data_IF_044431321961
#
_entry.id   IF_044431321961
#
_cell.length_a   1.000
_cell.length_b   1.000
_cell.length_c   1.000
_cell.angle_alpha   90.00
_cell.angle_beta   90.00
_cell.angle_gamma   90.00
#
_symmetry.space_group_name_H-M   'P 1'
#
loop_
_entity.id
_entity.type
_entity.pdbx_description
1 polymer ?
#
# COMPACT_ATOMS: atom_id res chain seq x y z
N UNK A 1 30.03 17.27 15.18
CA UNK A 1 29.47 15.84 15.50
C UNK A 1 30.83 14.85 14.92
N UNK A 2 31.34 14.36 15.85
CA UNK A 2 32.43 13.25 15.31
C UNK A 2 32.31 11.99 15.05
N UNK A 3 31.42 11.97 13.73
CA UNK A 3 31.12 10.71 12.87
C UNK A 3 32.21 9.63 12.71
N UNK A 4 33.20 9.79 12.61
CA UNK A 4 34.32 8.90 12.63
C UNK A 4 34.22 7.56 13.57
N UNK A 5 34.66 8.36 15.21
CA UNK A 5 34.12 7.93 16.62
C UNK A 5 32.65 7.43 16.84
N UNK A 6 31.21 8.01 16.32
CA UNK A 6 30.32 7.06 16.50
C UNK A 6 30.33 5.98 15.28
N UNK A 7 30.76 6.42 14.50
CA UNK A 7 30.61 5.10 13.29
C UNK A 7 31.94 3.90 13.97
N UNK A 8 32.52 4.32 14.85
CA UNK A 8 33.43 3.18 15.26
C UNK A 8 33.05 2.17 16.72
N UNK A 9 31.86 3.04 17.44
CA UNK A 9 31.46 2.94 18.32
C UNK A 9 30.46 1.81 18.08
N UNK A 10 29.40 1.99 16.86
CA UNK A 10 28.21 0.84 16.39
C UNK A 10 29.41 0.31 14.97
N UNK A 11 30.33 -0.34 15.37
CA UNK A 11 31.40 -1.36 14.61
C UNK A 11 30.82 -1.15 12.90
N UNK A 12 31.30 0.34 12.75
CA UNK A 12 31.10 0.76 11.27
C UNK A 12 32.84 1.18 11.10
N UNK A 13 34.01 0.11 11.08
CA UNK A 13 34.63 0.70 10.49
C UNK A 13 34.87 0.88 8.94
N UNK A 14 34.95 0.31 8.25
CA UNK A 14 34.90 0.62 6.89
C UNK A 14 34.16 1.93 6.30
N UNK A 15 33.27 2.03 6.93
CA UNK A 15 32.55 3.25 6.53
C UNK A 15 33.51 4.49 7.47
N UNK A 16 33.66 4.44 8.50
CA UNK A 16 34.63 5.33 9.37
C UNK A 16 35.26 5.71 8.32
N UNK A 17 36.22 4.90 7.93
CA UNK A 17 37.68 4.88 7.03
C UNK A 17 37.73 5.29 5.64
N UNK A 18 36.34 5.47 5.19
CA UNK A 18 35.31 6.08 3.88
C UNK A 18 35.41 7.12 4.39
N UNK A 19 34.32 7.73 5.34
CA UNK A 19 34.45 8.45 5.90
C UNK A 19 35.51 10.10 6.22
N UNK A 20 36.68 9.31 6.54
CA UNK A 20 37.84 10.14 7.02
C UNK A 20 38.55 10.66 5.63
N UNK A 21 38.27 10.24 4.62
CA UNK A 21 38.59 10.48 2.82
C UNK A 21 37.64 11.65 2.37
N UNK A 22 36.59 11.71 2.97
CA UNK A 22 35.62 12.80 2.31
C UNK A 22 36.13 14.41 2.71
N UNK A 23 35.33 14.88 2.28
CA UNK A 23 35.80 16.70 2.35
C UNK A 23 34.51 17.40 1.72
N UNK A 24 34.26 18.24 1.82
CA UNK A 24 33.60 19.59 1.44
C UNK A 24 31.79 18.93 1.50
N UNK A 25 31.72 18.84 -0.17
CA UNK A 25 30.08 18.56 -0.01
C UNK A 25 30.14 17.59 -0.13
N UNK A 26 30.59 16.28 -0.41
CA UNK A 26 30.65 14.89 -0.18
C UNK A 26 30.46 14.44 1.55
N UNK A 27 31.56 14.93 1.61
CA UNK A 27 31.39 14.97 3.49
C UNK A 27 30.18 15.13 3.98
N UNK A 28 29.67 16.18 3.70
CA UNK A 28 28.68 16.89 3.90
C UNK A 28 26.78 16.23 3.53
N UNK A 29 26.97 15.86 2.44
CA UNK A 29 26.01 14.81 1.92
C UNK A 29 25.87 13.26 3.14
N UNK A 30 27.29 12.90 2.75
CA UNK A 30 27.27 11.64 3.79
C UNK A 30 26.68 11.82 5.03
N UNK A 31 26.90 12.76 6.01
CA UNK A 31 26.78 13.71 7.28
C UNK A 31 24.74 13.19 7.00
N UNK A 32 24.52 14.06 6.35
CA UNK A 32 22.50 14.16 6.27
C UNK A 32 22.15 12.79 6.24
N UNK A 33 23.00 11.85 5.26
CA UNK A 33 22.66 10.70 5.76
C UNK A 33 22.53 9.68 6.86
N UNK A 34 23.43 10.14 7.30
CA UNK A 34 24.09 9.72 9.08
C UNK A 34 23.21 10.03 10.11
N UNK A 35 22.77 11.12 9.64
CA UNK A 35 22.39 12.22 11.22
C UNK A 35 20.26 11.55 10.52
N UNK A 36 19.93 11.14 9.55
CA UNK A 36 18.59 10.57 9.75
C UNK A 36 18.46 8.54 10.36
N UNK A 37 20.05 8.19 10.76
CA UNK A 37 19.99 7.14 11.54
C UNK A 37 20.41 6.86 12.95
N UNK A 38 18.80 6.00 13.09
CA UNK A 38 19.08 5.47 14.95
C UNK A 38 20.01 4.44 15.07
N UNK A 39 21.21 4.64 15.25
CA UNK A 39 22.61 3.77 15.15
C UNK A 39 22.26 2.63 16.64
N UNK A 40 21.49 2.78 17.30
CA UNK A 40 21.11 2.06 18.77
C UNK A 40 20.03 1.26 18.14
N UNK A 41 19.04 1.62 17.19
CA UNK A 41 17.74 0.51 16.83
C UNK A 41 19.04 -0.05 15.60
N UNK A 42 19.88 0.45 15.19
CA UNK A 42 20.22 -0.45 14.02
C UNK A 42 21.17 -1.44 14.51
N UNK A 43 21.65 -1.19 15.36
CA UNK A 43 22.82 -2.44 16.13
C UNK A 43 21.91 -3.19 16.93
N UNK A 44 20.51 -3.08 16.96
CA UNK A 44 20.01 -4.04 17.49
C UNK A 44 19.34 -4.61 16.21
N UNK A 45 19.41 -4.28 15.19
CA UNK A 45 18.75 -4.62 14.20
C UNK A 45 19.61 -5.54 13.10
N UNK A 46 20.91 -5.29 13.77
CA UNK A 46 21.96 -6.36 12.56
C UNK A 46 22.14 -7.38 13.48
N UNK A 47 22.06 -7.19 14.65
CA UNK A 47 22.23 -8.35 15.63
C UNK A 47 20.85 -9.67 15.79
N UNK A 48 19.49 -8.61 15.35
CA UNK A 48 18.39 -9.66 15.50
C UNK A 48 18.43 -10.28 13.90
N UNK A 49 18.90 -9.34 12.94
CA UNK A 49 18.07 -9.94 12.25
C UNK A 49 18.60 -10.10 10.72
N UNK A 50 20.59 -9.48 10.56
CA UNK A 50 21.60 -9.45 9.71
C UNK A 50 22.77 -10.40 10.21
N UNK A 51 23.10 -10.60 11.47
CA UNK A 51 23.99 -11.57 12.04
C UNK A 51 23.29 -12.91 12.30
N UNK A 52 21.82 -12.93 12.54
CA UNK A 52 20.64 -13.91 12.99
C UNK A 52 20.02 -13.81 11.77
N UNK A 53 19.38 -14.88 10.90
CA UNK A 53 18.42 -15.21 10.78
C UNK A 53 16.93 -15.31 11.61
N UNK A 54 16.36 -14.62 11.58
CA UNK A 54 14.96 -14.82 12.99
C UNK A 54 14.24 -16.19 12.11
N UNK A 55 13.90 -16.72 12.81
CA UNK A 55 12.71 -17.91 12.37
C UNK A 55 11.45 -17.27 12.54
N UNK A 56 10.80 -17.35 11.42
CA UNK A 56 9.50 -17.12 10.81
C UNK A 56 8.21 -18.51 12.24
N UNK A 57 8.20 -17.59 13.16
CA UNK A 57 7.18 -18.40 14.06
C UNK A 57 6.01 -18.58 14.12
N UNK A 58 5.29 -19.37 13.36
CA UNK A 58 3.44 -19.76 13.03
C UNK A 58 2.70 -19.87 14.56
N UNK A 59 2.67 -18.93 14.78
CA UNK A 59 1.32 -19.37 16.43
C UNK A 59 0.48 -20.80 16.05
N UNK A 60 0.69 -21.11 16.76
CA UNK A 60 0.01 -22.98 17.08
C UNK A 60 -1.65 -22.63 16.84
N UNK A 61 -2.08 -21.97 17.65
CA UNK A 61 -3.48 -21.20 17.78
C UNK A 61 -4.06 -20.86 16.30
N UNK A 62 -3.51 -20.71 14.82
CA UNK A 62 -3.62 -19.82 13.71
C UNK A 62 -4.78 -20.55 13.19
N UNK A 63 -5.96 -19.62 13.53
CA UNK A 63 -6.71 -19.78 12.64
C UNK A 63 -7.25 -19.11 11.69
N UNK A 64 -8.22 -19.34 10.49
CA UNK A 64 -9.03 -18.31 9.42
C UNK A 64 -9.83 -17.22 10.03
N UNK A 65 -9.70 -16.00 9.44
CA UNK A 65 -10.24 -14.66 9.70
C UNK A 65 -11.45 -14.51 9.84
N UNK A 66 -12.20 -13.72 10.76
CA UNK A 66 -14.00 -13.82 9.93
C UNK A 66 -13.84 -12.25 9.81
N UNK A 67 -14.62 -12.45 8.58
CA UNK A 67 -15.00 -11.48 7.68
C UNK A 67 -16.52 -11.02 7.32
N UNK A 68 -16.58 -10.01 6.90
CA UNK A 68 -18.16 -9.10 6.31
C UNK A 68 -17.91 -9.69 5.31
N UNK A 69 -18.74 -10.17 4.31
CA UNK A 69 -19.42 -10.65 2.97
C UNK A 69 -19.63 -9.35 2.55
N UNK A 70 -18.93 -9.07 0.90
CA UNK A 70 -19.34 -8.48 -0.05
C UNK A 70 -21.08 -7.63 0.00
N UNK A 71 -21.65 -8.97 -0.15
CA UNK A 71 -23.27 -8.94 -0.36
C UNK A 71 -23.81 -9.16 1.04
N UNK A 72 -24.78 -8.49 1.73
CA UNK A 72 -25.64 -8.91 2.88
C UNK A 72 -26.18 -10.19 2.86
N UNK A 73 -25.97 -11.64 3.96
CA UNK A 73 -26.56 -12.79 3.55
C UNK A 73 -27.99 -13.00 3.91
N UNK A 74 -28.56 -12.01 4.60
CA UNK A 74 -29.94 -11.38 5.16
C UNK A 74 -30.51 -10.65 5.55
N UNK A 75 -31.63 -10.30 5.50
CA UNK A 75 -32.49 -8.72 5.54
C UNK A 75 -31.92 -7.77 7.03
N UNK A 76 -31.29 -8.66 7.81
CA UNK A 76 -30.74 -7.76 9.18
C UNK A 76 -29.48 -7.38 8.52
N UNK A 77 -28.75 -8.18 7.83
CA UNK A 77 -27.29 -7.76 7.51
C UNK A 77 -27.52 -6.30 6.25
N UNK A 78 -28.82 -6.74 5.55
CA UNK A 78 -28.86 -5.57 4.32
C UNK A 78 -29.25 -4.37 5.01
N UNK A 79 -29.84 -4.16 6.40
CA UNK A 79 -30.15 -3.03 6.91
C UNK A 79 -29.05 -2.30 7.90
N UNK A 80 -27.51 -3.26 8.55
CA UNK A 80 -26.76 -2.96 9.03
C UNK A 80 -26.35 -2.11 7.86
N UNK A 81 -25.95 -3.02 6.39
CA UNK A 81 -25.30 -2.11 5.56
C UNK A 81 -25.61 -1.06 4.81
N UNK A 82 -26.89 -0.90 4.64
CA UNK A 82 -27.38 0.24 3.96
C UNK A 82 -26.92 1.55 5.18
N UNK A 83 -27.31 1.13 6.58
CA UNK A 83 -26.53 2.15 7.67
C UNK A 83 -25.03 2.58 7.48
N UNK A 84 -24.40 1.52 7.07
CA UNK A 84 -23.34 1.51 7.01
C UNK A 84 -22.47 3.07 5.83
N UNK A 85 -23.62 2.56 4.79
CA UNK A 85 -23.02 3.51 3.81
C UNK A 85 -23.37 4.18 4.19
N UNK A 86 -24.91 4.69 4.43
CA UNK A 86 -25.13 6.01 5.06
C UNK A 86 -23.91 7.06 5.86
N UNK A 87 -23.37 6.38 6.93
CA UNK A 87 -22.50 6.73 7.74
C UNK A 87 -21.42 6.91 6.99
N UNK A 88 -20.92 6.36 5.95
CA UNK A 88 -19.68 6.36 4.77
C UNK A 88 -20.06 7.61 4.17
N UNK A 89 -21.04 7.64 3.17
CA UNK A 89 -21.53 9.01 3.08
C UNK A 89 -20.79 10.52 3.75
N UNK A 90 -22.06 9.90 4.75
CA UNK A 90 -21.59 11.29 6.02
C UNK A 90 -20.24 12.10 6.16
N UNK A 91 -19.19 10.80 6.15
CA UNK A 91 -17.53 10.62 6.69
C UNK A 91 -16.78 11.71 5.68
N UNK A 92 -17.50 11.22 4.17
CA UNK A 92 -16.96 11.68 2.69
C UNK A 92 -17.58 13.28 2.67
N UNK A 93 -19.26 13.50 2.81
CA UNK A 93 -19.35 14.96 3.08
C UNK A 93 -19.36 15.65 3.83
N UNK A 94 -18.46 15.08 5.44
CA UNK A 94 -18.39 16.07 6.49
C UNK A 94 -16.51 16.06 6.31
N UNK A 95 -15.77 15.83 5.47
CA UNK A 95 -14.91 15.89 5.20
C UNK A 95 -13.69 14.83 6.03
N UNK A 96 -14.50 14.32 7.00
CA UNK A 96 -14.10 12.98 7.78
C UNK A 96 -12.48 12.31 7.48
N UNK A 97 -12.41 12.03 5.67
CA UNK A 97 -11.65 11.12 5.30
C UNK A 97 -10.52 11.59 4.19
N UNK A 98 -9.38 11.16 4.50
CA UNK A 98 -8.18 11.33 3.35
C UNK A 98 -7.67 9.91 2.86
N UNK A 99 -7.04 10.40 1.57
CA UNK A 99 -6.67 9.68 0.43
C UNK A 99 -5.16 8.95 0.93
N UNK A 100 -5.03 7.80 0.93
CA UNK A 100 -3.26 8.13 1.10
C UNK A 100 -2.94 6.58 0.20
N UNK A 101 -2.50 7.32 -1.04
CA UNK A 101 -1.70 6.28 -1.73
C UNK A 101 0.32 6.18 -1.30
N UNK A 102 0.62 4.51 -1.41
CA UNK A 102 1.97 4.43 -1.35
C UNK A 102 2.23 4.08 -3.09
N UNK A 103 3.62 5.35 -3.46
CA UNK A 103 4.07 5.40 -4.55
C UNK A 103 5.39 5.46 -4.99
N UNK A 104 6.04 4.74 -3.58
CA UNK A 104 7.42 4.75 -3.47
C UNK A 104 8.33 3.71 -4.53
N UNK A 105 7.45 3.25 -5.48
CA UNK A 105 7.68 2.34 -6.27
C UNK A 105 7.92 3.35 -7.42
N UNK A 106 8.02 2.95 -9.01
CA UNK A 106 8.16 3.32 -9.84
C UNK A 106 7.17 3.57 -11.07
N UNK A 107 5.76 3.43 -10.10
CA UNK A 107 4.63 3.45 -10.77
C UNK A 107 3.88 4.84 -10.68
N UNK A 108 3.58 5.83 -11.90
CA UNK A 108 2.61 6.94 -12.16
C UNK A 108 1.40 6.60 -13.03
N UNK A 109 0.25 6.05 -12.29
CA UNK A 109 -0.99 5.58 -12.28
C UNK A 109 -1.55 6.51 -11.88
N UNK A 110 -2.48 7.74 -11.63
CA UNK A 110 -3.35 8.27 -10.99
C UNK A 110 -4.23 9.26 -11.25
N UNK A 111 -5.54 9.17 -12.16
CA UNK A 111 -6.49 10.10 -12.55
C UNK A 111 -7.72 9.86 -11.28
N UNK A 112 -7.99 10.70 -10.66
CA UNK A 112 -8.65 10.87 -9.49
C UNK A 112 -9.43 12.14 -8.88
N UNK A 113 -10.53 12.59 -9.32
CA UNK A 113 -11.25 13.91 -9.76
C UNK A 113 -12.87 13.11 -8.95
N UNK A 114 -13.25 11.72 -9.08
CA UNK A 114 -14.63 12.14 -8.89
C UNK A 114 -15.71 11.88 -7.56
N UNK A 115 -14.51 11.81 -6.96
CA UNK A 115 -15.37 11.70 -5.17
C UNK A 115 -15.59 13.24 -4.33
N UNK A 116 -14.52 14.32 -5.54
CA UNK A 116 -14.41 15.72 -4.62
C UNK A 116 -16.03 16.11 -5.34
N UNK A 117 -16.58 15.93 -6.59
CA UNK A 117 -17.60 16.63 -7.30
C UNK A 117 -18.67 15.79 -6.61
N UNK A 118 -18.91 14.70 -6.21
CA UNK A 118 -20.23 13.88 -5.86
C UNK A 118 -20.22 14.10 -4.08
N UNK A 119 -19.13 15.03 -3.36
CA UNK A 119 -19.25 14.62 -1.81
C UNK A 119 -19.48 16.30 -2.06
N UNK A 120 -19.05 17.11 -2.91
CA UNK A 120 -19.25 18.30 -2.55
C UNK A 120 -17.89 19.05 -1.21
N UNK A 121 -17.17 18.04 -0.90
CA UNK A 121 -16.33 18.23 -0.12
C UNK A 121 -14.62 17.82 -0.90
N UNK A 122 -13.64 18.50 -0.47
CA UNK A 122 -12.03 18.62 -1.36
C UNK A 122 -11.93 16.89 -0.35
N UNK A 123 -11.67 16.43 -1.15
CA UNK A 123 -11.02 14.89 -0.18
C UNK A 123 -9.22 15.08 -0.23
N UNK A 124 -8.30 14.84 1.21
CA UNK A 124 -7.06 15.30 1.24
C UNK A 124 -6.56 14.13 0.52
N UNK A 125 -5.72 14.33 -0.48
CA UNK A 125 -4.85 12.90 -0.97
C UNK A 125 -2.98 13.19 -0.97
N UNK A 126 -3.06 12.31 0.01
CA UNK A 126 -1.82 11.93 0.59
C UNK A 126 -0.91 11.12 -0.33
N UNK A 127 0.04 11.57 -0.92
CA UNK A 127 1.23 10.59 -2.00
C UNK A 127 2.14 10.61 -1.50
N UNK A 128 2.31 9.39 -0.91
CA UNK A 128 3.97 8.85 -0.05
C UNK A 128 4.54 8.48 -1.66
N UNK A 129 5.74 9.58 -1.69
CA UNK A 129 6.77 8.97 -2.84
C UNK A 129 8.49 8.23 -1.93
N UNK A 130 9.14 8.41 -2.50
CA UNK A 130 10.79 7.99 -2.66
C UNK A 130 11.56 9.22 -2.96
N UNK A 131 12.68 9.64 -2.19
CA UNK A 131 13.48 10.22 -2.25
C UNK A 131 14.28 10.29 -3.93
N UNK A 132 14.26 9.01 -4.70
CA UNK A 132 14.68 8.79 -5.89
C UNK A 132 13.16 9.37 -6.99
N UNK A 133 12.29 9.06 -6.14
CA UNK A 133 10.61 9.54 -7.36
C UNK A 133 10.10 10.34 -7.19
N UNK A 134 10.56 11.32 -6.01
CA UNK A 134 9.46 12.13 -5.36
C UNK A 134 9.47 13.31 -6.30
N UNK A 135 10.54 13.81 -7.19
CA UNK A 135 10.66 14.78 -8.43
C UNK A 135 9.96 14.62 -9.51
N UNK A 136 10.29 13.36 -9.90
CA UNK A 136 9.11 13.32 -10.74
C UNK A 136 8.09 12.81 -11.02
N UNK A 137 7.52 12.63 -9.47
CA UNK A 137 6.46 11.73 -9.39
C UNK A 137 5.39 13.55 -9.31
N UNK A 138 5.76 14.66 -8.76
CA UNK A 138 5.93 16.25 -8.43
C UNK A 138 5.44 16.43 -9.80
N UNK A 139 6.62 16.25 -10.66
CA UNK A 139 6.45 16.95 -12.22
C UNK A 139 5.49 16.44 -12.77
N UNK A 140 5.13 15.40 -12.62
CA UNK A 140 3.87 14.17 -13.63
C UNK A 140 2.71 15.06 -13.20
N UNK A 141 2.49 15.05 -11.68
CA UNK A 141 1.08 15.47 -11.50
C UNK A 141 0.91 17.12 -12.18
N UNK A 142 1.76 17.47 -12.09
CA UNK A 142 1.86 19.36 -12.76
C UNK A 142 2.05 19.03 -13.81
N UNK A 143 2.51 18.61 -14.86
CA UNK A 143 2.48 17.82 -16.55
C UNK A 143 1.40 17.70 -16.88
N UNK A 144 0.65 17.03 -16.01
CA UNK A 144 -1.07 16.97 -15.96
C UNK A 144 -1.89 17.70 -15.26
N UNK A 145 -1.91 18.25 -15.05
CA UNK A 145 -2.89 19.76 -14.17
C UNK A 145 -3.25 19.21 -12.96
N UNK A 146 -2.82 18.34 -12.27
CA UNK A 146 -3.31 17.68 -10.76
C UNK A 146 -4.36 16.74 -11.40
N UNK A 147 -4.73 16.68 -12.54
CA UNK A 147 -5.84 15.84 -13.30
C UNK A 147 -7.32 16.23 -12.96
N UNK A 148 -7.01 17.88 -12.95
CA UNK A 148 -8.08 18.48 -12.36
C UNK A 148 -8.60 18.55 -11.31
N UNK A 149 -7.60 17.86 -9.69
CA UNK A 149 -7.83 18.13 -8.86
C UNK A 149 -7.07 19.82 -7.77
N UNK A 150 -7.67 20.15 -7.00
CA UNK A 150 -7.04 21.33 -6.63
C UNK A 150 -5.27 20.81 -6.21
N UNK A 151 -4.23 21.95 -6.46
CA UNK A 151 -2.97 21.61 -5.84
C UNK A 151 -2.69 21.74 -4.61
N UNK A 152 -3.63 22.39 -3.88
CA UNK A 152 -3.76 21.89 -2.40
C UNK A 152 -3.99 20.92 -1.53
N UNK A 153 -4.68 20.20 -3.27
CA UNK A 153 -5.74 18.99 -2.21
C UNK A 153 -4.66 17.66 -2.50
N UNK A 154 -3.86 17.80 -3.21
CA UNK A 154 -2.56 17.10 -3.41
C UNK A 154 -1.57 17.43 -2.45
N UNK A 155 -0.98 16.71 -1.26
CA UNK A 155 0.19 16.32 -0.36
C UNK A 155 1.05 15.32 -0.82
N UNK A 156 2.21 15.74 -1.17
CA UNK A 156 3.23 14.93 -1.07
C UNK A 156 4.43 15.25 -0.13
N UNK A 157 4.70 13.12 0.41
CA UNK A 157 5.70 13.44 1.28
C UNK A 157 6.50 11.89 1.02
N UNK A 158 7.77 12.01 1.66
CA UNK A 158 8.77 11.06 1.64
C UNK A 158 8.53 9.96 2.21
N UNK A 159 8.84 8.84 2.09
CA UNK A 159 8.93 7.62 2.70
C UNK A 159 10.94 7.51 3.36
N UNK A 160 10.73 7.29 4.22
CA UNK A 160 12.30 6.76 4.98
C UNK A 160 12.44 5.53 4.35
N UNK A 161 14.20 5.75 4.72
CA UNK A 161 15.13 4.72 4.08
C UNK A 161 15.56 4.16 5.16
N UNK A 162 16.46 2.98 4.53
CA UNK A 162 17.03 2.00 5.41
C UNK A 162 18.20 1.60 4.74
N UNK A 163 19.39 1.59 5.15
CA UNK A 163 20.83 1.23 4.39
C UNK A 163 20.74 -0.17 4.68
N UNK A 164 20.76 -0.01 3.34
CA UNK A 164 21.33 -1.88 3.36
C UNK A 164 22.86 -2.31 3.80
N UNK A 165 22.71 -3.61 4.34
CA UNK A 165 23.76 -4.44 5.48
C UNK A 165 24.59 -5.48 5.29
N UNK A 166 25.51 -5.72 4.69
CA UNK A 166 26.21 -6.63 4.24
C UNK A 166 25.99 -7.49 5.42
N UNK A 167 25.87 -9.35 5.40
CA UNK A 167 26.46 -10.10 5.79
C UNK A 167 27.01 -10.18 7.53
N UNK A 168 28.27 -9.43 7.40
CA UNK A 168 29.38 -9.41 8.87
C UNK A 168 28.51 -8.18 9.74
N UNK A 169 26.97 -7.64 9.11
CA UNK A 169 26.91 -6.11 10.04
C UNK A 169 27.29 -4.82 9.79
N UNK A 170 28.40 -4.62 8.38
CA UNK A 170 29.19 -3.80 7.58
C UNK A 170 27.81 -3.02 6.72
N UNK A 171 27.62 -1.24 6.75
CA UNK A 171 26.86 -0.88 6.13
C UNK A 171 27.69 -0.77 4.77
N UNK A 172 26.72 -0.99 3.67
CA UNK A 172 27.34 -0.65 2.02
C UNK A 172 27.26 0.84 1.83
N UNK A 173 28.40 1.37 0.96
CA UNK A 173 28.06 2.54 0.28
C UNK A 173 27.45 2.55 -0.82
N UNK A 174 26.51 3.06 -1.30
CA UNK A 174 26.08 3.01 -3.12
C UNK A 174 27.02 4.19 -3.95
N UNK A 175 27.80 4.91 -3.35
CA UNK A 175 28.79 5.54 -4.01
C UNK A 175 29.30 6.41 -3.10
N UNK A 176 30.77 6.77 -3.22
CA UNK A 176 31.77 7.08 -2.42
C UNK A 176 30.94 8.19 -1.42
N UNK A 177 30.11 8.87 -1.30
CA UNK A 177 29.60 9.93 -0.04
C UNK A 177 28.25 9.38 -0.45
N UNK A 178 27.64 8.55 -0.50
CA UNK A 178 26.44 7.92 -0.02
C UNK A 178 26.01 6.43 0.09
N UNK A 179 25.44 6.18 1.42
CA UNK A 179 24.79 5.16 1.73
C UNK A 179 24.04 4.35 0.39
N UNK A 180 24.02 2.75 0.57
CA UNK A 180 23.69 2.36 -0.39
C UNK A 180 21.92 1.89 0.36
N UNK A 181 21.17 2.99 0.22
CA UNK A 181 20.13 3.15 0.98
C UNK A 181 18.60 2.20 -0.49
N UNK A 182 17.78 1.94 0.92
CA UNK A 182 16.18 1.45 -0.31
C UNK A 182 15.32 2.24 0.91
N UNK A 183 13.86 1.91 0.11
CA UNK A 183 12.58 2.73 1.17
C UNK A 183 12.89 1.36 1.94
N UNK A 184 12.51 1.84 3.31
CA UNK A 184 11.98 0.75 4.79
C UNK A 184 10.77 0.13 4.84
N UNK A 185 10.49 -0.57 3.57
CA UNK A 185 8.80 -0.84 3.30
C UNK A 185 7.63 -0.05 3.26
N UNK A 186 6.68 -0.77 3.15
CA UNK A 186 5.40 0.40 3.16
C UNK A 186 5.01 0.92 4.24
N UNK A 187 5.14 0.00 5.72
CA UNK A 187 5.13 0.29 7.02
C UNK A 187 5.68 1.30 7.82
N UNK A 188 6.45 1.84 7.08
CA UNK A 188 7.43 3.01 7.18
C UNK A 188 6.46 4.33 6.68
N UNK A 189 5.29 3.86 6.15
CA UNK A 189 3.94 5.14 5.76
C UNK A 189 3.81 5.82 7.12
N UNK A 190 3.46 4.87 8.35
CA UNK A 190 3.03 5.68 9.38
C UNK A 190 3.92 6.44 9.97
N UNK A 191 4.95 5.94 10.12
CA UNK A 191 6.12 7.18 10.86
C UNK A 191 6.47 8.74 9.94
N UNK A 192 6.28 8.44 8.40
CA UNK A 192 6.32 9.27 7.46
C UNK A 192 5.20 10.01 7.42
N UNK A 193 3.95 9.92 7.82
CA UNK A 193 3.52 10.62 7.95
C UNK A 193 3.33 11.52 8.96
N UNK A 194 3.72 11.17 10.44
CA UNK A 194 3.68 11.57 11.59
C UNK A 194 5.26 12.67 11.36
N UNK A 195 6.68 12.08 10.97
CA UNK A 195 7.87 13.09 10.39
C UNK A 195 7.71 14.58 9.38
N UNK A 196 6.91 13.98 8.60
CA UNK A 196 6.29 15.36 7.43
C UNK A 196 5.45 16.15 8.10
N UNK A 197 4.61 15.72 9.27
CA UNK A 197 3.64 16.80 9.88
C UNK A 197 2.39 16.66 8.95
N UNK A 198 1.98 15.94 8.34
CA UNK A 198 0.47 15.13 7.44
C UNK A 198 -0.30 14.75 8.79
N UNK A 199 -0.03 13.73 9.56
CA UNK A 199 -0.44 13.80 10.93
C UNK A 199 -1.27 15.32 11.14
N UNK A 200 -0.40 16.00 11.92
CA UNK A 200 -1.08 17.19 12.33
C UNK A 200 -2.24 18.05 11.49
N UNK A 201 -1.61 18.08 10.59
CA UNK A 201 -2.69 18.86 9.32
C UNK A 201 -3.41 18.05 9.15
N UNK A 202 -3.82 16.57 8.97
CA UNK A 202 -5.30 16.24 9.04
C UNK A 202 -6.03 16.21 9.88
N UNK A 203 -5.31 16.49 11.17
CA UNK A 203 -5.73 16.25 12.87
C UNK A 203 -6.57 18.16 12.67
N UNK A 204 -6.23 19.03 12.09
CA UNK A 204 -6.21 20.65 12.21
C UNK A 204 -7.31 20.87 11.11
N UNK A 205 -7.60 19.86 9.99
CA UNK A 205 -8.40 19.71 9.02
C UNK A 205 -10.33 18.28 9.23
N UNK A 206 -9.86 18.46 10.03
CA UNK A 206 -10.98 17.21 11.10
C UNK A 206 -10.69 15.77 10.54
N UNK A 207 -9.72 15.74 9.74
CA UNK A 207 -9.42 14.02 9.38
C UNK A 207 -9.75 13.01 10.07
N UNK A 208 -10.64 12.15 9.97
CA UNK A 208 -10.43 10.93 11.02
C UNK A 208 -9.97 9.79 10.57
N UNK A 209 -10.46 9.53 9.42
CA UNK A 209 -9.87 7.88 8.75
C UNK A 209 -9.38 8.19 7.07
N UNK A 210 -8.31 7.93 7.34
CA UNK A 210 -7.41 6.95 5.81
C UNK A 210 -7.70 6.29 5.04
N UNK A 211 -8.12 6.23 4.00
CA UNK A 211 -8.61 5.07 2.96
C UNK A 211 -7.17 4.85 2.62
N UNK A 212 -6.31 4.00 2.69
CA UNK A 212 -4.82 3.59 2.29
C UNK A 212 -4.92 2.55 1.00
N UNK A 213 -4.11 2.80 -0.03
CA UNK A 213 -3.93 1.73 -0.93
C UNK A 213 -2.75 1.93 -2.03
N UNK A 214 -2.16 0.53 -2.61
CA UNK A 214 -0.58 0.86 -3.32
C UNK A 214 -0.89 1.35 -4.77
N UNK A 215 -0.82 2.02 -5.22
CA UNK A 215 -0.39 2.66 -6.83
C UNK A 215 -0.30 1.62 -7.45
N UNK A 216 0.01 0.21 -7.33
CA UNK A 216 -0.14 -0.77 -8.68
C UNK A 216 -1.08 -1.19 -8.95
N UNK A 217 -2.74 -0.92 -7.94
CA UNK A 217 -3.84 -1.40 -8.15
C UNK A 217 -4.50 -0.48 -8.14
N UNK A 218 -4.76 -0.34 -9.71
CA UNK A 218 -5.80 1.23 -10.13
C UNK A 218 -7.46 0.41 -10.12
N UNK A 219 -7.92 -0.53 -9.46
CA UNK A 219 -9.55 -0.56 -9.38
C UNK A 219 -9.66 -1.05 -7.86
N UNK A 220 -8.95 -0.24 -6.93
CA UNK A 220 -9.08 0.42 -6.09
C UNK A 220 -10.36 1.50 -5.55
N UNK A 221 -11.74 0.76 -5.20
CA UNK A 221 -12.71 1.93 -4.63
C UNK A 221 -11.88 2.84 -3.70
N UNK A 222 -11.78 4.16 -4.14
CA UNK A 222 -11.00 5.06 -2.75
C UNK A 222 -12.16 5.76 -2.00
N UNK A 223 -13.32 5.84 -2.40
CA UNK A 223 -14.21 6.13 -1.55
C UNK A 223 -15.24 5.39 -1.17
N UNK A 224 -14.81 3.69 -0.69
CA UNK A 224 -15.81 2.86 -0.24
C UNK A 224 -16.61 3.33 0.62
N UNK A 225 -17.91 4.00 0.72
CA UNK A 225 -18.81 4.32 1.52
C UNK A 225 -19.30 3.57 2.37
N UNK A 226 -19.79 1.49 1.89
CA UNK A 226 -19.45 0.65 2.98
C UNK A 226 -18.48 0.19 3.36
N UNK A 227 -17.40 0.20 3.35
CA UNK A 227 -16.06 -0.14 3.74
C UNK A 227 -15.96 1.08 4.91
N UNK A 228 -15.72 2.41 4.80
CA UNK A 228 -15.51 3.75 5.41
C UNK A 228 -16.48 3.72 7.19
N UNK A 229 -18.13 3.00 6.13
CA UNK A 229 -19.21 3.00 7.15
C UNK A 229 -18.96 1.91 8.36
N UNK A 230 -18.51 0.92 7.34
CA UNK A 230 -18.46 0.00 8.33
C UNK A 230 -17.36 -0.51 9.54
N UNK A 231 -16.25 0.18 9.18
CA UNK A 231 -15.08 1.20 9.77
C UNK A 231 -15.64 1.53 10.52
N UNK A 232 -16.44 2.75 10.68
CA UNK A 232 -17.04 3.72 11.79
C UNK A 232 -17.68 2.65 12.61
N UNK A 233 -18.90 2.01 12.30
CA UNK A 233 -19.54 1.69 12.94
C UNK A 233 -19.48 0.26 13.45
N UNK A 234 -18.27 -0.20 13.50
CA UNK A 234 -17.51 -1.59 14.01
C UNK A 234 -16.63 -0.56 15.06
N UNK A 235 -16.33 0.36 14.99
CA UNK A 235 -15.25 0.90 16.21
C UNK A 235 -13.68 0.79 15.96
N UNK A 236 -13.73 0.04 14.68
CA UNK A 236 -12.27 -0.32 14.30
C UNK A 236 -11.06 0.78 13.86
N UNK A 237 -9.89 0.20 14.48
CA UNK A 237 -8.69 1.38 14.84
C UNK A 237 -8.36 0.83 13.27
N UNK A 238 -8.04 -0.52 12.66
CA UNK A 238 -7.40 -0.51 11.54
C UNK A 238 -8.78 -1.85 10.69
N UNK A 239 -8.73 -1.77 9.32
CA UNK A 239 -9.84 -2.29 8.57
C UNK A 239 -8.98 -2.49 7.52
N UNK A 240 -9.51 -3.72 6.57
CA UNK A 240 -8.88 -4.45 5.54
C UNK A 240 -9.91 -4.96 4.95
N UNK A 241 -9.55 -4.80 3.54
CA UNK A 241 -10.39 -5.81 2.56
C UNK A 241 -9.56 -7.07 2.41
N UNK A 242 -10.55 -8.05 2.49
CA UNK A 242 -10.00 -9.11 1.58
C UNK A 242 -10.33 -9.73 0.04
N UNK A 243 -9.65 -10.79 -0.30
CA UNK A 243 -9.95 -10.75 -1.58
C UNK A 243 -10.39 -12.53 -1.44
N UNK A 244 -11.15 -13.44 -1.60
CA UNK A 244 -11.04 -14.66 -1.75
C UNK A 244 -9.89 -15.19 -2.80
N UNK A 245 -9.09 -16.16 -1.79
CA UNK A 245 -7.48 -17.26 -2.92
C UNK A 245 -8.45 -17.71 -3.97
N UNK A 246 -7.75 -17.78 -5.46
CA UNK A 246 -8.25 -18.78 -6.18
C UNK A 246 -7.22 -19.81 -5.82
N UNK A 247 -6.53 -19.77 -5.06
CA UNK A 247 -5.34 -21.50 -4.82
C UNK A 247 -4.65 -20.97 -4.18
N UNK A 248 -4.98 -22.32 -2.83
CA UNK A 248 -3.72 -22.28 -1.67
C UNK A 248 -2.36 -21.57 -1.88
N UNK A 249 -1.36 -21.35 -3.43
CA UNK A 249 -0.57 -20.75 -2.83
C UNK A 249 -0.38 -19.45 -3.51
N UNK A 250 -1.79 -18.71 -3.63
CA UNK A 250 -1.49 -17.35 -4.83
C UNK A 250 -0.62 -16.01 -3.52
N UNK A 251 -0.18 -15.71 -4.37
CA UNK A 251 0.76 -14.37 -3.79
C UNK A 251 0.34 -13.68 -3.15
N UNK A 252 -0.50 -13.53 -1.75
CA UNK A 252 -1.42 -12.86 -0.71
C UNK A 252 -1.16 -13.13 -0.34
N UNK A 253 -0.80 -12.72 1.22
CA UNK A 253 -0.79 -12.41 2.62
C UNK A 253 -1.78 -12.89 2.70
N UNK A 254 -2.09 -13.88 3.70
CA UNK A 254 -3.52 -14.65 4.31
C UNK A 254 -3.41 -14.42 5.59
N UNK A 255 -4.93 -13.37 5.62
CA UNK A 255 -5.82 -13.03 6.85
C UNK A 255 -5.69 -14.50 8.20
N UNK A 256 -5.77 -14.09 9.15
CA UNK A 256 -5.50 -15.50 10.30
C UNK A 256 -5.39 -14.60 11.62
N UNK A 257 -6.01 -15.52 12.42
CA UNK A 257 -6.37 -14.87 13.86
C UNK A 257 -5.93 -15.70 14.81
N UNK A 258 -4.62 -15.01 15.71
CA UNK A 258 -3.99 -15.78 16.72
C UNK A 258 -4.49 -14.81 18.32
N UNK A 259 -4.53 -15.49 19.58
CA UNK A 259 -4.87 -15.08 20.52
C UNK A 259 -5.52 -13.98 20.03
N UNK A 260 -6.45 -14.05 19.69
CA UNK A 260 -7.79 -12.95 19.59
C UNK A 260 -7.60 -12.04 18.85
N UNK A 261 -6.32 -11.54 18.16
CA UNK A 261 -5.91 -10.35 17.27
C UNK A 261 -5.52 -11.14 15.51
N UNK A 262 -5.87 -9.88 14.75
CA UNK A 262 -6.02 -10.28 13.39
C UNK A 262 -4.25 -10.01 13.13
N UNK A 263 -4.03 -11.11 12.22
CA UNK A 263 -2.87 -10.85 11.56
C UNK A 263 -2.45 -11.33 10.10
N UNK A 264 -1.89 -10.78 9.58
CA UNK A 264 -1.60 -11.66 8.07
C UNK A 264 0.13 -12.52 7.77
N UNK A 265 -0.10 -13.48 7.78
CA UNK A 265 1.39 -14.59 7.89
C UNK A 265 1.10 -14.53 5.99
N UNK A 266 2.77 -14.24 5.63
CA UNK A 266 3.09 -14.07 4.13
C UNK A 266 2.69 -15.22 3.38
N UNK A 267 2.38 -15.52 2.27
CA UNK A 267 2.30 -16.79 1.64
C UNK A 267 3.38 -17.61 1.68
N UNK A 268 4.62 -17.23 1.73
CA UNK A 268 5.94 -17.41 1.88
C UNK A 268 6.15 -18.50 2.79
N UNK A 269 5.77 -18.02 4.05
CA UNK A 269 6.06 -18.41 4.98
C UNK A 269 5.00 -19.22 6.14
N UNK A 270 3.32 -19.50 4.89
CA UNK A 270 2.14 -20.08 5.78
C UNK A 270 2.33 -21.78 5.48
N UNK A 271 2.38 -22.59 6.13
CA UNK A 271 2.37 -24.19 6.30
C UNK A 271 1.73 -24.23 5.11
N UNK A 272 2.24 -25.32 4.11
CA UNK A 272 1.10 -26.07 3.26
C UNK A 272 0.20 -26.59 3.67
N UNK A 273 -0.02 -27.24 4.94
CA UNK A 273 -1.66 -27.46 5.57
C UNK A 273 -2.02 -27.24 6.04
N UNK A 274 -1.63 -25.70 6.24
CA UNK A 274 -2.54 -24.65 6.47
C UNK A 274 -3.32 -23.86 5.64
N UNK A 275 -2.56 -24.00 3.91
CA UNK A 275 -2.49 -23.44 3.00
C UNK A 275 -3.43 -24.15 2.13
N UNK A 276 -3.70 -25.40 2.35
CA UNK A 276 -4.52 -26.43 1.62
C UNK A 276 -5.89 -26.31 2.58
N UNK A 277 -5.64 -26.51 3.40
CA UNK A 277 -6.83 -26.83 4.36
C UNK A 277 -8.29 -26.46 4.05
N UNK A 278 -9.32 -27.15 3.69
CA UNK A 278 -10.53 -26.81 3.40
C UNK A 278 -11.59 -27.59 4.61
N UNK A 279 -12.87 -26.21 4.02
CA UNK A 279 -13.64 -26.28 4.85
C UNK A 279 -14.85 -27.56 4.59
N UNK A 280 -15.68 -28.04 5.10
CA UNK A 280 -16.93 -29.08 4.93
C UNK A 280 -17.41 -29.20 3.82
N UNK A 281 -17.62 -27.73 2.91
CA UNK A 281 -18.02 -27.59 1.46
C UNK A 281 -16.75 -27.55 0.36
N UNK A 282 -15.51 -28.13 0.90
CA UNK A 282 -14.63 -27.90 -0.03
C UNK A 282 -13.88 -26.68 -0.54
N UNK A 283 -14.40 -25.69 -0.11
CA UNK A 283 -13.41 -23.88 0.01
C UNK A 283 -12.05 -24.14 0.97
N UNK A 284 -11.19 -23.20 0.66
CA UNK A 284 -10.33 -22.97 1.91
C UNK A 284 -10.49 -22.23 2.90
N UNK A 285 -9.80 -23.01 3.90
CA UNK A 285 -10.24 -22.73 5.30
C UNK A 285 -9.31 -21.52 5.39
N UNK A 286 -8.45 -21.14 4.53
CA UNK A 286 -7.82 -19.61 5.06
C UNK A 286 -7.73 -18.74 3.62
N UNK A 287 -9.04 -18.54 3.28
CA UNK A 287 -9.56 -18.43 2.01
C UNK A 287 -9.02 -16.49 1.46
N UNK A 288 -8.79 -15.94 3.12
CA UNK A 288 -8.97 -14.41 3.03
C UNK A 288 -7.89 -14.20 2.85
N UNK A 289 -7.03 -13.53 1.01
CA UNK A 289 -6.01 -13.01 0.93
C UNK A 289 -5.69 -11.43 1.05
N UNK A 290 -4.90 -11.14 1.39
CA UNK A 290 -4.69 -9.17 1.34
C UNK A 290 -4.28 -8.65 0.10
N UNK A 291 -4.72 -7.56 -0.35
CA UNK A 291 -4.68 -6.98 -1.59
C UNK A 291 -3.83 -5.64 -1.36
N UNK A 292 -3.79 -5.80 0.42
CA UNK A 292 -3.05 -3.75 0.80
C UNK A 292 -4.26 -2.73 0.94
N UNK A 293 -5.30 -3.20 1.09
CA UNK A 293 -5.73 -2.10 1.31
C UNK A 293 -6.80 -2.14 2.13
N UNK A 294 -6.48 -1.10 2.71
CA UNK A 294 -7.20 -0.42 4.55
C UNK A 294 -7.64 0.54 4.39
N UNK A 295 -8.51 0.76 5.76
CA UNK A 295 -9.13 1.91 6.34
C UNK A 295 -8.55 2.19 7.79
N UNK A 296 -7.29 3.31 8.05
CA UNK A 296 -6.55 3.03 9.37
C UNK A 296 -7.36 4.86 9.99
N UNK A 297 -7.66 5.04 11.76
CA UNK A 297 -8.30 5.70 11.68
C UNK A 297 -6.90 6.98 12.22
N UNK A 298 -7.06 8.00 12.07
CA UNK A 298 -5.96 8.72 12.13
C UNK A 298 -5.10 8.57 13.64
N UNK A 299 -6.19 8.39 14.90
CA UNK A 299 -5.72 8.42 16.43
C UNK A 299 -4.39 7.63 16.68
N UNK A 300 -4.94 5.95 15.88
CA UNK A 300 -4.26 5.06 15.96
C UNK A 300 -2.75 4.95 15.52
N UNK A 301 -2.96 5.73 14.23
CA UNK A 301 -0.92 6.67 13.60
C UNK A 301 -0.81 7.06 14.78
N UNK A 302 -1.60 8.10 15.06
CA UNK A 302 -0.86 8.81 16.20
C UNK A 302 0.03 8.44 17.39
N UNK A 303 -0.91 7.33 17.93
CA UNK A 303 -0.92 6.30 18.71
C UNK A 303 1.00 5.56 18.48
N UNK A 304 0.59 4.76 17.37
CA UNK A 304 1.81 4.37 17.32
C UNK A 304 3.23 4.64 16.59
N UNK A 305 2.58 5.99 16.77
CA UNK A 305 3.91 6.94 16.54
C UNK A 305 4.41 8.05 17.45
N UNK A 306 3.99 7.82 18.51
CA UNK A 306 3.70 8.96 19.84
C UNK A 306 5.04 9.33 20.00
N UNK A 307 6.18 8.86 20.07
CA UNK A 307 7.21 8.54 20.33
C UNK A 307 8.27 8.80 19.38
N UNK A 308 8.04 9.48 18.18
CA UNK A 308 8.43 9.35 17.21
C UNK A 308 9.40 8.03 16.43
N UNK A 309 8.99 7.12 16.75
CA UNK A 309 9.12 5.51 16.48
C UNK A 309 8.26 5.03 15.97
N UNK A 310 8.57 3.80 15.23
CA UNK A 310 7.36 3.40 14.92
C UNK A 310 8.01 1.39 15.10
N UNK A 311 7.01 1.28 16.23
CA UNK A 311 7.48 -0.21 17.02
C UNK A 311 6.42 -1.53 15.72
N UNK A 312 6.61 -1.72 14.34
CA UNK A 312 6.77 -2.75 13.84
C UNK A 312 7.53 -3.87 13.84
N UNK A 313 7.19 -5.07 13.69
CA UNK A 313 8.28 -5.73 13.19
C UNK A 313 8.93 -5.42 11.98
N UNK A 314 10.51 -6.10 11.81
CA UNK A 314 11.03 -6.03 10.79
C UNK A 314 11.13 -7.13 9.90
N UNK A 315 11.28 -6.68 8.72
CA UNK A 315 11.07 -8.26 7.65
C UNK A 315 12.55 -8.22 7.07
N UNK A 316 13.17 -9.01 6.98
CA UNK A 316 14.37 -9.66 5.95
C UNK A 316 14.37 -9.98 4.81
N UNK A 317 15.02 -9.15 3.86
CA UNK A 317 14.93 -9.61 2.39
C UNK A 317 17.13 -9.70 2.12
N UNK A 318 17.27 -10.73 1.70
CA UNK A 318 18.43 -10.80 1.24
C UNK A 318 18.66 -11.02 -0.30
N UNK A 319 19.01 -9.62 -0.49
CA UNK A 319 19.54 -8.93 -1.83
C UNK A 319 20.50 -9.11 -2.69
N UNK A 320 20.61 -8.63 -3.63
CA UNK A 320 22.17 -8.18 -5.15
C UNK A 320 22.15 -6.90 -4.75
N UNK A 321 22.83 -6.07 -3.95
CA UNK A 321 22.65 -4.99 -3.75
C UNK A 321 24.24 -4.73 -4.50
N UNK A 322 24.11 -3.45 -5.06
CA UNK A 322 25.41 -2.82 -5.40
C UNK A 322 26.14 -1.78 -4.99
N UNK A 323 27.53 -2.39 -4.77
CA UNK A 323 28.22 -1.63 -3.69
C UNK A 323 29.80 -0.96 -4.10
N UNK A 324 29.91 0.45 -3.20
CA UNK A 324 31.52 0.70 -3.53
C UNK A 324 32.48 -0.27 -2.72
N UNK A 325 33.04 -0.92 -3.33
CA UNK A 325 35.10 -1.65 -2.55
C UNK A 325 35.51 -0.78 -1.73
N UNK A 326 36.37 -0.97 -1.53
CA UNK A 326 37.48 -0.18 -0.78
C UNK A 326 38.40 0.63 -1.81
N UNK A 327 38.50 0.12 -3.05
CA UNK A 327 39.46 0.76 -4.02
C UNK A 327 38.55 1.87 -4.95
N UNK A 328 37.17 2.28 -4.46
CA UNK A 328 36.40 2.97 -4.82
C UNK A 328 35.45 2.43 -6.09
N UNK A 329 35.06 1.15 -6.45
CA UNK A 329 34.67 0.79 -7.67
C UNK A 329 33.06 0.24 -7.37
N UNK A 330 32.54 0.58 -8.46
CA UNK A 330 31.63 0.17 -8.21
C UNK A 330 31.13 -1.84 -8.15
N UNK A 331 31.09 -2.45 -7.71
CA UNK A 331 30.84 -4.12 -7.59
C UNK A 331 29.13 -4.26 -7.51
N UNK A 332 28.59 -5.15 -9.07
CA UNK A 332 26.93 -5.61 -8.92
C UNK A 332 27.57 -6.90 -8.56
N UNK A 333 26.74 -7.81 -7.26
CA UNK A 333 27.13 -8.98 -7.23
C UNK A 333 26.30 -9.85 -7.71
N UNK A 334 26.93 -10.85 -8.15
CA UNK A 334 26.18 -12.21 -9.15
C UNK A 334 25.28 -12.81 -7.97
N UNK A 335 25.39 -12.74 -6.51
CA UNK A 335 24.46 -13.58 -5.55
C UNK A 335 24.19 -12.59 -4.52
N UNK A 336 23.21 -12.69 -3.75
CA UNK A 336 22.96 -12.10 -2.69
C UNK A 336 23.91 -11.85 -1.70
N UNK A 337 24.37 -10.58 -1.10
CA UNK A 337 25.39 -10.01 -0.72
C UNK A 337 24.98 -9.47 0.66
N UNK A 338 23.61 -8.87 0.71
CA UNK A 338 23.43 -7.65 1.51
C UNK A 338 21.61 -8.04 2.39
N UNK A 339 21.54 -7.66 3.23
CA UNK A 339 20.27 -7.35 3.85
C UNK A 339 19.35 -6.49 3.61
N UNK A 340 18.63 -6.07 3.08
CA UNK A 340 17.27 -5.17 3.12
C UNK A 340 16.58 -5.27 4.42
N UNK A 341 16.04 -4.19 5.28
CA UNK A 341 14.85 -4.52 5.94
C UNK A 341 14.08 -3.89 5.91
N UNK A 342 12.78 -4.30 5.99
CA UNK A 342 11.23 -3.61 5.69
C UNK A 342 10.57 -4.02 6.70
N UNK A 343 9.30 -3.02 6.84
CA UNK A 343 8.49 -2.99 7.88
C UNK A 343 7.02 -2.94 6.61
N UNK A 344 6.14 -3.87 7.40
CA UNK A 344 4.94 -3.97 6.52
C UNK A 344 3.64 -3.19 7.26
N UNK A 345 2.78 -2.46 6.86
CA UNK A 345 1.86 -1.41 6.76
C UNK A 345 0.75 -3.09 8.00
N UNK A 346 0.82 -3.96 7.34
CA UNK A 346 -0.14 -4.54 7.88
C UNK A 346 0.29 -5.37 9.52
N UNK A 347 1.56 -5.37 9.69
CA UNK A 347 1.81 -5.76 10.77
C UNK A 347 1.35 -4.60 12.19
N UNK A 348 0.78 -3.97 11.87
CA UNK A 348 -0.11 -2.79 12.81
C UNK A 348 -1.46 -3.75 12.72
N UNK A 349 -1.80 -4.53 12.23
CA UNK A 349 -3.18 -5.22 12.61
C UNK A 349 -3.53 -5.94 14.01
N UNK A 350 -2.47 -6.22 14.25
CA UNK A 350 -2.20 -7.26 15.70
C UNK A 350 -2.23 -5.94 17.10
N UNK A 351 -1.77 -4.88 16.55
CA UNK A 351 -1.45 -3.65 17.99
C UNK A 351 -3.06 -3.10 17.80
N UNK A 352 -3.94 -3.44 16.49
CA UNK A 352 -5.23 -2.72 16.85
C UNK A 352 -6.19 -3.54 17.88
N UNK A 353 -6.85 -2.58 18.52
CA UNK A 353 -7.77 -3.33 20.07
C UNK A 353 -8.85 -3.88 19.11
N UNK A 354 -9.45 -3.19 17.54
CA UNK A 354 -10.52 -3.73 17.02
C UNK A 354 -10.18 -3.68 15.38
N UNK A 355 -10.74 -4.83 14.97
CA UNK A 355 -10.25 -4.75 13.60
C UNK A 355 -11.21 -5.17 12.81
N UNK A 356 -11.64 -5.02 11.45
CA UNK A 356 -12.48 -5.66 10.53
C UNK A 356 -11.80 -5.45 8.97
N UNK A 357 -12.67 -6.90 8.79
CA UNK A 357 -12.17 -7.24 7.19
C UNK A 357 -13.84 -7.17 6.41
N UNK A 358 -13.73 -6.78 5.48
CA UNK A 358 -14.64 -6.81 3.95
C UNK A 358 -14.30 -7.85 2.92
N UNK A 359 -15.04 -8.58 2.62
CA UNK A 359 -14.83 -9.57 1.51
C UNK A 359 -14.87 -8.40 0.03
N UNK A 360 -14.32 -8.42 -0.81
CA UNK A 360 -13.86 -7.88 -1.82
C UNK A 360 -14.30 -8.62 -3.48
N UNK A 361 -14.69 -8.03 -4.28
CA UNK A 361 -14.84 -8.87 -5.83
C UNK A 361 -13.38 -8.62 -6.55
N UNK A 362 -12.74 -9.86 -6.98
CA UNK A 362 -11.84 -9.55 -7.74
C UNK A 362 -11.58 -8.27 -8.69
N UNK A 363 -12.50 -8.80 -9.56
CA UNK A 363 -12.85 -7.96 -10.83
C UNK A 363 -13.02 -6.51 -10.49
N UNK A 364 -13.60 -6.18 -9.33
CA UNK A 364 -14.31 -4.68 -9.20
C UNK A 364 -12.96 -4.03 -8.62
N UNK A 365 -12.20 -4.72 -7.69
CA UNK A 365 -11.28 -4.11 -6.73
C UNK A 365 -9.55 -4.72 -6.39
N UNK A 366 -9.10 -5.64 -7.87
CA UNK A 366 -8.08 -6.13 -7.67
C UNK A 366 -7.53 -5.98 -9.79
N UNK A 367 -6.55 -5.13 -9.69
CA UNK A 367 -5.72 -5.59 -11.08
C UNK A 367 -4.64 -4.67 -10.74
N UNK A 368 -3.78 -5.43 -10.12
CA UNK A 368 -2.38 -5.23 -9.81
C UNK A 368 -1.09 -5.13 -11.44
N UNK A 369 -0.44 -3.96 -10.64
CA UNK A 369 0.89 -4.24 -12.14
C UNK A 369 2.08 -4.49 -11.56
N UNK A 370 2.16 -6.08 -11.39
CA UNK A 370 3.57 -6.24 -10.85
C UNK A 370 4.62 -6.80 -12.04
N UNK A 371 4.13 -7.32 -13.12
CA UNK A 371 4.76 -7.78 -14.62
C UNK A 371 5.07 -6.76 -15.29
N UNK A 372 6.03 -7.58 -16.19
CA UNK A 372 6.48 -6.63 -17.91
C UNK A 372 4.81 -6.97 -18.54
N UNK A 373 4.50 -8.12 -18.55
CA UNK A 373 3.97 -9.19 -18.96
C UNK A 373 2.95 -10.46 -18.40
N UNK A 374 1.93 -10.58 -18.74
CA UNK A 374 1.43 -11.53 -19.01
C UNK A 374 0.15 -11.31 -17.68
N UNK A 375 -0.11 -12.14 -16.96
CA UNK A 375 -0.92 -12.07 -15.65
C UNK A 375 -0.04 -10.64 -14.65
N UNK A 376 -0.91 -9.93 -14.25
CA UNK A 376 -0.60 -8.91 -13.03
C UNK A 376 0.34 -7.78 -14.10
N UNK A 377 0.23 -7.87 -15.31
CA UNK A 377 0.95 -6.65 -16.20
C UNK A 377 0.16 -5.69 -16.56
N UNK A 378 0.24 -4.34 -17.16
CA UNK A 378 -0.47 -2.87 -17.66
C UNK A 378 -1.54 -3.80 -18.79
N UNK A 379 -1.14 -4.61 -19.28
CA UNK A 379 -2.34 -5.06 -20.59
C UNK A 379 -3.56 -5.73 -20.06
N UNK A 380 -3.09 -6.62 -18.80
CA UNK A 380 -4.20 -7.30 -18.17
C UNK A 380 -4.86 -6.54 -17.26
N UNK A 381 -4.08 -5.33 -16.57
CA UNK A 381 -4.90 -4.37 -15.63
C UNK A 381 -5.74 -3.81 -16.61
N UNK A 382 -6.00 -3.02 -17.73
CA UNK A 382 -6.59 -2.46 -18.77
C UNK A 382 -7.28 -3.45 -19.03
N UNK A 383 -7.19 -4.49 -19.67
CA UNK A 383 -8.20 -5.49 -19.89
C UNK A 383 -9.23 -5.41 -18.50
N UNK A 384 -8.79 -5.47 -17.00
CA UNK A 384 -9.55 -5.67 -16.08
C UNK A 384 -10.52 -4.65 -16.36
N UNK A 385 -10.30 -3.05 -15.87
CA UNK A 385 -10.39 -2.03 -16.15
C UNK A 385 -11.50 -1.71 -16.69
N UNK A 386 -11.28 -2.31 -18.72
CA UNK A 386 -12.31 -2.25 -19.49
C UNK A 386 -13.84 -2.76 -19.35
N UNK A 387 -12.91 -4.59 -18.34
CA UNK A 387 -14.07 -5.27 -17.94
C UNK A 387 -15.20 -4.74 -17.04
N UNK A 388 -14.66 -4.31 -15.74
CA UNK A 388 -15.38 -3.04 -15.28
C UNK A 388 -16.02 -2.28 -15.71
N UNK A 389 -15.96 -1.52 -16.69
CA UNK A 389 -16.31 -0.28 -17.21
C UNK A 389 -17.75 -0.52 -17.97
N UNK A 390 -17.37 -1.51 -18.56
CA UNK A 390 -18.51 -2.13 -19.46
C UNK A 390 -19.62 -3.24 -18.82
N UNK A 391 -19.41 -3.50 -17.32
CA UNK A 391 -19.99 -3.89 -16.38
C UNK A 391 -21.34 -2.70 -16.46
N UNK A 392 -20.06 -1.34 -15.64
CA UNK A 392 -20.92 -0.47 -15.25
C UNK A 392 -21.78 0.30 -15.85
N UNK A 393 -21.71 -0.15 -17.65
CA UNK A 393 -22.38 0.43 -18.60
C UNK A 393 -23.48 -0.24 -18.36
N UNK A 394 -23.85 -1.88 -18.69
CA UNK A 394 -24.48 -2.72 -18.27
C UNK A 394 -25.53 -2.25 -17.54
N UNK A 395 -24.99 -2.16 -16.32
CA UNK A 395 -25.82 -1.48 -15.06
C UNK A 395 -27.10 -0.67 -15.57
N UNK A 396 -26.44 0.28 -16.04
CA UNK A 396 -27.12 1.37 -16.77
C UNK A 396 -28.46 1.17 -18.05
N UNK A 397 -28.21 -0.53 -18.37
CA UNK A 397 -29.15 -0.62 -19.25
C UNK A 397 -28.99 -0.36 -20.70
N UNK A 398 -27.05 -0.61 -20.76
CA UNK A 398 -26.33 -0.14 -22.20
C UNK A 398 -25.83 -1.62 -22.67
N UNK A 399 -26.03 -2.24 -23.95
CA UNK A 399 -25.64 -3.11 -24.14
C UNK A 399 -24.27 -3.13 -24.64
N UNK A 400 -23.45 -4.18 -24.32
CA UNK A 400 -22.06 -3.63 -24.65
C UNK A 400 -21.54 -5.20 -25.48
N UNK A 401 -21.04 -4.99 -26.49
CA UNK A 401 -20.32 -6.12 -27.83
C UNK A 401 -19.62 -6.91 -26.65
N UNK A 402 -19.64 -8.49 -26.99
CA UNK A 402 -18.93 -9.25 -26.60
C UNK A 402 -18.25 -10.46 -27.32
N UNK A 403 -17.31 -10.78 -27.21
CA UNK A 403 -16.11 -11.64 -27.78
C UNK A 403 -16.80 -13.15 -28.08
N UNK A 404 -16.50 -14.10 -28.28
CA UNK A 404 -16.78 -15.41 -28.23
C UNK A 404 -16.71 -15.70 -26.73
N UNK A 405 -15.55 -15.16 -25.67
CA UNK A 405 -15.18 -15.87 -24.73
C UNK A 405 -15.98 -15.32 -23.50
N UNK A 406 -16.70 -14.11 -23.96
CA UNK A 406 -17.50 -13.19 -22.96
C UNK A 406 -17.05 -11.84 -22.83
N UNK A 407 -15.56 -11.95 -23.03
CA UNK A 407 -14.89 -10.51 -22.86
C UNK A 407 -15.79 -9.55 -23.39
N UNK A 408 -15.54 -8.24 -23.27
CA UNK A 408 -15.99 -6.97 -23.62
C UNK A 408 -15.19 -6.71 -25.67
N UNK A 409 -16.23 -7.00 -26.62
CA UNK A 409 -15.43 -6.74 -28.01
C UNK A 409 -15.44 -5.03 -28.35
N UNK A 410 -15.04 -3.92 -27.11
CA UNK A 410 -14.68 -3.11 -27.80
C UNK A 410 -13.18 -2.45 -26.54
N UNK A 411 -12.95 -1.11 -26.41
CA UNK A 411 -12.18 -0.97 -25.59
C UNK A 411 -12.93 0.43 -24.37
N UNK A 412 -13.60 0.05 -23.44
CA UNK A 412 -14.22 1.36 -22.81
C UNK A 412 -13.60 1.78 -21.44
N UNK A 413 -13.84 2.93 -21.61
CA UNK A 413 -13.05 3.86 -20.47
C UNK A 413 -14.15 4.96 -19.52
N UNK A 414 -14.66 4.82 -18.40
CA UNK A 414 -15.13 5.75 -17.89
C UNK A 414 -14.50 6.59 -17.11
N UNK A 415 -14.42 7.83 -17.35
CA UNK A 415 -14.07 8.87 -16.11
C UNK A 415 -14.71 8.49 -15.21
N UNK A 416 -13.67 8.74 -13.76
CA UNK A 416 -14.03 9.25 -12.68
C UNK A 416 -14.78 9.81 -11.56
N UNK A 417 -14.46 10.85 -12.61
CA UNK A 417 -15.70 12.24 -12.86
C UNK A 417 -17.06 12.47 -12.55
N UNK A 418 -17.40 11.34 -14.14
CA UNK A 418 -18.82 11.07 -14.38
C UNK A 418 -19.13 9.80 -13.21
N UNK A 419 -18.52 8.74 -12.99
CA UNK A 419 -19.04 7.79 -12.01
C UNK A 419 -18.28 7.25 -10.94
N UNK A 420 -18.41 7.13 -10.60
CA UNK A 420 -17.32 6.76 -8.87
C UNK A 420 -17.98 5.28 -8.56
N UNK A 421 -19.09 5.35 -8.50
CA UNK A 421 -19.75 4.18 -7.89
C UNK A 421 -20.70 2.86 -9.16
N UNK A 422 -21.54 2.37 -8.35
CA UNK A 422 -22.21 1.17 -9.12
C UNK A 422 -23.78 2.34 -9.45
N UNK A 423 -23.87 2.87 -8.24
CA UNK A 423 -25.41 4.01 -8.26
C UNK A 423 -24.87 4.84 -9.20
N UNK A 424 -23.74 5.30 -9.22
CA UNK A 424 -23.70 6.66 -10.34
C UNK A 424 -23.62 6.07 -11.58
N UNK A 425 -22.77 4.67 -12.06
CA UNK A 425 -23.40 4.32 -13.33
C UNK A 425 -24.77 3.85 -13.80
N UNK A 426 -25.80 3.43 -12.92
CA UNK A 426 -26.84 3.17 -12.98
C UNK A 426 -27.56 4.65 -13.55
N UNK A 427 -27.63 5.64 -12.73
CA UNK A 427 -28.13 7.04 -13.24
C UNK A 427 -27.60 7.81 -13.99
N UNK A 428 -26.10 7.49 -14.20
CA UNK A 428 -25.22 8.87 -14.94
C UNK A 428 -25.03 8.13 -16.66
N UNK A 429 -25.02 7.07 -16.92
CA UNK A 429 -25.34 6.56 -18.14
C UNK A 429 -26.06 6.29 -18.94
N UNK A 430 -27.28 6.36 -18.23
CA UNK A 430 -28.64 6.15 -18.72
C UNK A 430 -28.88 6.30 -20.14
N UNK A 431 -28.21 7.69 -20.78
CA UNK A 431 -28.54 8.22 -22.12
C UNK A 431 -27.40 8.45 -23.11
N UNK A 432 -26.25 7.47 -22.55
CA UNK A 432 -24.89 7.64 -23.17
C UNK A 432 -25.38 6.31 -24.37
N UNK A 433 -24.48 6.66 -25.34
CA UNK A 433 -24.50 6.18 -26.48
C UNK A 433 -23.62 4.51 -26.52
N UNK A 434 -24.05 2.86 -26.72
CA UNK A 434 -23.41 1.82 -26.72
C UNK A 434 -22.40 2.19 -27.69
N UNK A 435 -21.41 1.40 -27.03
CA UNK A 435 -20.26 1.25 -28.05
C UNK A 435 -20.32 -0.08 -29.21
N UNK A 436 -19.75 0.79 -30.06
CA UNK A 436 -19.69 -0.61 -31.22
C UNK A 436 -18.72 -1.72 -30.95
N UNK A 437 -18.55 -2.78 -31.66
CA UNK A 437 -17.93 -3.57 -31.72
C UNK A 437 -16.29 -3.16 -32.35
N UNK A 438 -15.50 -3.51 -31.57
CA UNK A 438 -13.45 -2.86 -32.21
C UNK A 438 -13.95 -1.77 -31.65
N UNK A 439 -14.40 -0.72 -31.00
CA UNK A 439 -14.54 0.81 -30.56
C UNK A 439 -13.53 0.76 -29.62
N UNK A 440 -12.86 2.07 -29.51
CA UNK A 440 -12.29 2.97 -28.57
C UNK A 440 -13.17 3.70 -27.66
N UNK A 441 -13.85 3.85 -26.42
CA UNK A 441 -14.95 4.69 -26.23
C UNK A 441 -14.23 5.41 -24.77
N UNK A 442 -14.19 6.52 -24.65
CA UNK A 442 -14.13 7.39 -23.79
C UNK A 442 -15.42 7.90 -23.12
N UNK A 443 -16.21 7.41 -21.88
CA UNK A 443 -17.25 8.46 -21.37
C UNK A 443 -16.68 9.56 -20.30
N UNK A 444 -17.09 10.53 -20.62
CA UNK A 444 -17.21 11.81 -20.07
C UNK A 444 -18.19 12.78 -19.20
#
# INVERSE_FOLDING_TARGET
MNWSEILKSHHQERLAEAYDKLSGESRAKLEKQLADIDFDELDRLIKEYVLRKPETKIPADLAPAPFFRMKPENASQAEYYAKAEAKGRELLASGKVAMLVVAGGQGTRLGFDGPQEKYGHSIPWYVMTSELNDGSTRKFFADHNYFGLKPESVRFFTQGTMPAVAYDGQLLLGAKDSLALSPNGHGGTLLALKKSGALDEMKREGVEYISYFQVDNPLVPLADVLFLGLHCLEGSRMSARMLPKTNPYEKLGNFCVSGGRLHIIEYSDMPNELAERKNADGTLAFLAGSPAIHVISRDFVEELTADGRLNLPWHRADKKVPYLNEQGETVKPAEPNAVKLESFIFDALPLADKTMILEGCRAEHFAPTKNQTGVDSAESCREMMCVRDARRLELAGIAVPRKADGTPDCLVEISPRLVCDDQDAAERLKSRKAPEAGAKVYYE
#
